data_IF_720500112692
#
_entry.id   IF_720500112692
#
_cell.length_a   1.000
_cell.length_b   1.000
_cell.length_c   1.000
_cell.angle_alpha   90.00
_cell.angle_beta   90.00
_cell.angle_gamma   90.00
#
_symmetry.space_group_name_H-M   'P 1'
#
loop_
_entity.id
_entity.type
_entity.pdbx_description
1 polymer ?
#
# COMPACT_ATOMS: atom_id res chain seq x y z
N UNK A 1 19.33 -16.33 1.54
CA UNK A 1 18.94 -16.24 2.60
C UNK A 1 17.66 -15.62 2.46
N UNK A 2 16.65 -15.40 3.06
CA UNK A 2 15.42 -15.05 2.08
C UNK A 2 14.95 -14.25 2.57
N UNK A 3 14.45 -13.38 1.69
CA UNK A 3 14.14 -12.13 2.05
C UNK A 3 12.93 -12.03 2.97
N UNK A 4 12.96 -10.71 4.05
CA UNK A 4 12.12 -10.16 4.28
C UNK A 4 10.76 -9.44 4.17
N UNK A 5 9.60 -10.15 4.07
CA UNK A 5 8.47 -9.64 3.94
C UNK A 5 7.62 -9.09 5.02
N UNK A 6 7.39 -7.93 5.22
CA UNK A 6 6.53 -7.07 6.08
C UNK A 6 5.27 -7.20 5.14
N UNK A 7 4.05 -7.61 6.25
CA UNK A 7 2.83 -7.26 6.19
C UNK A 7 1.86 -6.51 6.49
N UNK A 8 1.81 -5.58 5.55
CA UNK A 8 0.77 -4.21 5.63
C UNK A 8 -0.38 -3.93 5.15
N UNK A 9 -1.32 -4.43 6.74
CA UNK A 9 -3.00 -3.92 6.30
C UNK A 9 -3.33 -2.67 5.79
N UNK A 10 -4.32 -2.81 5.49
CA UNK A 10 -4.87 -0.95 4.17
C UNK A 10 -5.91 -1.20 3.97
N UNK A 11 -6.82 -0.09 3.82
CA UNK A 11 -7.94 -0.32 3.84
C UNK A 11 -8.01 1.10 2.19
N UNK A 12 -8.50 0.59 1.50
CA UNK A 12 -8.36 1.34 0.22
C UNK A 12 -9.50 2.04 -0.25
N UNK A 13 -9.94 3.38 -0.62
CA UNK A 13 -10.94 4.06 -1.19
C UNK A 13 -10.39 4.03 -2.59
N UNK A 14 -11.13 3.67 -3.46
CA UNK A 14 -10.73 3.59 -5.04
C UNK A 14 -11.68 5.10 -5.82
N UNK A 15 -11.53 5.37 -6.54
CA UNK A 15 -12.52 6.48 -7.17
C UNK A 15 -12.56 7.94 -6.44
N UNK A 16 -11.37 8.05 -6.15
CA UNK A 16 -10.86 9.12 -5.37
C UNK A 16 -10.86 10.34 -6.21
N UNK A 17 -11.00 11.34 -6.28
CA UNK A 17 -10.21 12.77 -6.86
C UNK A 17 -8.56 12.37 -6.90
N UNK A 18 -8.14 11.99 -6.07
CA UNK A 18 -6.45 11.76 -6.26
C UNK A 18 -5.74 10.51 -5.63
N UNK A 19 -4.54 10.28 -6.05
CA UNK A 19 -4.26 9.20 -5.05
C UNK A 19 -3.36 10.00 -4.58
N UNK A 20 -3.43 9.26 -2.92
CA UNK A 20 -2.76 9.52 -2.07
C UNK A 20 -2.58 8.31 -0.58
N UNK A 21 -1.39 8.45 0.30
CA UNK A 21 -1.55 8.13 1.51
C UNK A 21 -2.04 8.88 2.44
N UNK A 22 -3.66 8.66 2.75
CA UNK A 22 -4.46 9.30 3.42
C UNK A 22 -3.85 9.45 5.17
N UNK A 23 -3.24 8.18 6.09
CA UNK A 23 -2.75 8.05 7.08
C UNK A 23 -3.17 6.81 8.05
N UNK A 24 -2.80 6.57 9.00
CA UNK A 24 -3.20 5.98 10.06
C UNK A 24 -4.46 5.70 10.42
N UNK A 25 -5.29 4.40 10.81
CA UNK A 25 -6.42 3.87 11.65
C UNK A 25 -6.10 2.46 12.30
N UNK A 26 -5.49 3.57 13.31
CA UNK A 26 -4.52 1.95 14.16
C UNK A 26 -3.15 1.19 13.02
N UNK A 27 -3.49 0.43 13.39
CA UNK A 27 -2.46 -0.48 12.44
C UNK A 27 -2.83 -0.49 11.07
N UNK A 28 -3.66 0.21 10.53
CA UNK A 28 -3.92 -0.03 9.07
C UNK A 28 -3.85 1.11 8.44
N UNK A 29 -3.19 1.00 7.24
CA UNK A 29 -3.18 2.45 6.78
C UNK A 29 -4.20 2.91 5.93
N UNK A 30 -4.37 3.90 5.43
CA UNK A 30 -5.65 4.51 4.56
C UNK A 30 -5.04 4.96 3.57
N UNK A 31 -5.46 4.54 2.37
CA UNK A 31 -5.00 4.52 0.98
C UNK A 31 -6.06 5.59 0.07
N UNK A 32 -5.82 6.45 -0.69
CA UNK A 32 -6.94 6.99 -1.31
C UNK A 32 -6.69 6.77 -2.87
N UNK A 33 -7.14 6.31 -4.09
CA UNK A 33 -6.76 6.07 -5.33
C UNK A 33 -7.44 6.56 -6.49
N UNK A 34 -7.27 7.02 -7.08
CA UNK A 34 -8.23 7.65 -8.23
C UNK A 34 -8.09 6.64 -9.07
N UNK A 35 -7.64 5.60 -9.62
CA UNK A 35 -8.12 4.72 -10.79
C UNK A 35 -9.31 3.58 -9.56
N UNK A 36 -10.47 3.35 -10.70
CA UNK A 36 -11.50 2.24 -10.24
C UNK A 36 -11.58 1.20 -9.96
N UNK A 37 -12.54 0.63 -9.10
CA UNK A 37 -11.96 -0.62 -8.29
C UNK A 37 -12.58 -1.96 -8.86
N UNK A 38 -11.81 -1.38 -10.06
CA UNK A 38 -12.66 -3.01 -11.23
C UNK A 38 -11.41 -3.36 -12.01
N UNK A 39 -11.45 -4.31 -12.28
CA UNK A 39 -10.17 -4.82 -13.22
C UNK A 39 -8.71 -4.75 -13.25
N UNK A 40 -8.74 -4.89 -11.16
CA UNK A 40 -7.19 -4.76 -10.84
C UNK A 40 -6.54 -3.36 -11.12
N UNK A 41 -7.19 -2.38 -11.66
CA UNK A 41 -6.90 -0.97 -11.16
C UNK A 41 -6.59 -0.15 -10.60
N UNK A 42 -7.35 -0.58 -9.56
CA UNK A 42 -7.29 0.05 -7.83
C UNK A 42 -6.05 -0.56 -6.95
N UNK A 43 -6.59 -2.11 -7.85
CA UNK A 43 -5.03 -3.01 -6.99
C UNK A 43 -3.32 -2.55 -7.44
N UNK A 44 -3.41 -2.51 -8.64
CA UNK A 44 -2.29 -2.04 -9.62
C UNK A 44 -1.84 -0.26 -9.01
N UNK A 45 -2.49 0.50 -8.93
CA UNK A 45 -2.36 2.00 -8.23
C UNK A 45 -1.78 1.82 -6.90
N UNK A 46 -2.73 0.82 -5.92
CA UNK A 46 -2.13 1.03 -4.63
C UNK A 46 -0.96 0.10 -4.58
N UNK A 47 -0.48 -0.88 -5.38
CA UNK A 47 1.07 -1.16 -5.49
C UNK A 47 2.13 -0.29 -5.62
N UNK A 48 1.64 0.72 -6.91
CA UNK A 48 2.62 1.52 -7.46
C UNK A 48 2.81 2.29 -6.54
N UNK A 49 1.70 3.07 -5.73
CA UNK A 49 1.88 4.11 -5.11
C UNK A 49 2.42 3.93 -3.57
N UNK A 50 2.74 2.97 -3.03
CA UNK A 50 2.85 2.37 -2.44
C UNK A 50 4.73 2.46 -2.69
N UNK A 51 5.28 1.40 -3.60
CA UNK A 51 6.32 1.37 -4.39
C UNK A 51 6.89 2.77 -4.24
N UNK A 52 6.14 3.59 -4.88
CA UNK A 52 7.33 4.90 -5.10
C UNK A 52 6.95 5.58 -3.53
N UNK A 53 6.59 5.46 -3.05
CA UNK A 53 6.64 6.05 -1.34
C UNK A 53 7.51 5.56 -0.75
N UNK A 54 7.56 4.31 -0.94
CA UNK A 54 8.71 3.38 -0.20
C UNK A 54 9.93 3.44 -0.98
N UNK A 55 10.35 3.28 -1.80
CA UNK A 55 11.65 3.68 -3.04
C UNK A 55 11.44 2.48 -3.04
N UNK A 56 10.81 1.88 -3.53
CA UNK A 56 11.24 -0.05 -4.19
C UNK A 56 10.26 0.35 -5.67
N UNK A 57 11.17 -0.83 -6.15
CA UNK A 57 10.51 -1.20 -7.56
C UNK A 57 8.72 -2.09 -7.30
N UNK A 58 8.27 -1.57 -8.09
CA UNK A 58 6.97 -2.26 -7.37
C UNK A 58 6.66 -4.02 -7.55
N UNK A 59 7.52 -4.52 -8.10
CA UNK A 59 7.88 -5.71 -7.73
C UNK A 59 7.85 -6.51 -6.42
N UNK A 60 8.21 -5.15 -5.45
CA UNK A 60 8.57 -5.17 -4.09
C UNK A 60 7.28 -5.40 -3.20
N UNK A 61 6.40 -4.49 -4.12
CA UNK A 61 5.06 -4.48 -3.10
C UNK A 61 3.90 -5.07 -3.78
N UNK A 62 3.34 -6.41 -2.78
CA UNK A 62 1.96 -7.57 -4.16
C UNK A 62 0.86 -6.91 -2.90
N UNK A 63 -0.28 -7.00 -3.47
CA UNK A 63 -1.74 -7.37 -2.54
C UNK A 63 -1.10 -8.53 -2.77
N UNK A 64 -2.01 -9.56 -1.25
CA UNK A 64 -1.73 -10.82 -1.17
C UNK A 64 -2.83 -11.60 -0.61
N UNK A 65 -4.09 -10.27 -0.19
CA UNK A 65 -5.14 -10.70 0.39
C UNK A 65 -6.20 -9.47 -0.12
N UNK A 66 -7.35 -9.85 -0.07
CA UNK A 66 -8.39 -8.94 -0.01
C UNK A 66 -8.39 -8.29 -1.26
N UNK A 67 -8.16 -8.99 -2.55
CA UNK A 67 -8.15 -8.43 -4.29
C UNK A 67 -9.53 -7.73 -4.22
N UNK A 68 -10.85 -8.00 -3.64
CA UNK A 68 -11.96 -7.50 -4.17
C UNK A 68 -12.55 -6.58 -3.25
N UNK A 69 -11.97 -6.45 -1.65
CA UNK A 69 -12.47 -5.77 -0.72
C UNK A 69 -11.27 -4.57 -0.74
N UNK A 70 -12.02 -3.54 0.07
CA UNK A 70 -11.57 -2.40 0.66
C UNK A 70 -10.71 -2.40 1.47
N UNK A 71 -10.39 -3.84 2.04
CA UNK A 71 -9.39 -3.94 2.92
C UNK A 71 -8.46 -5.02 2.57
N UNK A 72 -7.66 -4.93 2.41
CA UNK A 72 -6.22 -5.42 1.60
C UNK A 72 -5.28 -5.89 2.25
N UNK A 73 -4.55 -6.90 2.14
CA UNK A 73 -3.34 -7.06 2.90
C UNK A 73 -2.05 -6.85 1.60
N UNK A 74 -0.78 -6.29 2.33
CA UNK A 74 -0.15 -6.11 1.31
C UNK A 74 1.30 -6.70 1.76
N UNK A 75 2.18 -7.55 1.00
CA UNK A 75 3.17 -7.60 1.58
C UNK A 75 4.39 -6.75 0.44
N UNK A 76 5.43 -6.27 1.49
CA UNK A 76 6.40 -5.22 1.28
C UNK A 76 8.32 -6.23 1.22
N UNK A 77 8.82 -6.28 0.25
CA UNK A 77 9.70 -6.81 0.32
C UNK A 77 10.74 -6.08 0.23
N UNK A 78 11.92 -5.83 1.17
CA UNK A 78 12.99 -5.13 0.99
C UNK A 78 13.37 -4.26 2.27
N UNK A 79 12.38 -4.12 3.06
CA UNK A 79 12.39 -2.86 3.74
C UNK A 79 12.55 -3.83 4.95
N UNK A 80 12.42 -3.27 6.79
CA UNK A 80 12.09 -3.52 7.73
C UNK A 80 10.66 -3.27 8.35
N UNK A 81 10.09 -3.99 8.83
CA UNK A 81 8.71 -3.18 9.30
C UNK A 81 8.87 -1.80 9.95
N UNK A 82 9.63 -1.98 11.01
CA UNK A 82 10.51 -0.19 11.27
C UNK A 82 10.50 1.09 9.85
N UNK A 83 11.32 0.48 8.95
CA UNK A 83 11.56 1.14 8.31
C UNK A 83 10.15 1.66 7.16
N UNK A 84 9.28 0.57 7.33
CA UNK A 84 7.83 0.66 6.41
C UNK A 84 7.36 1.85 6.81
N UNK A 85 6.74 1.79 8.52
CA UNK A 85 6.56 2.72 9.11
C UNK A 85 6.86 3.92 9.26
N UNK A 86 8.13 4.15 9.59
CA UNK A 86 9.00 5.49 8.86
C UNK A 86 8.54 6.55 7.83
N UNK A 87 8.90 5.50 6.82
CA UNK A 87 8.59 6.07 5.63
C UNK A 87 7.48 6.82 5.23
N UNK A 88 6.57 5.54 5.70
CA UNK A 88 5.20 6.60 5.60
C UNK A 88 4.52 7.30 6.58
N UNK A 89 5.19 7.50 7.87
CA UNK A 89 4.95 8.22 8.91
C UNK A 89 5.34 9.70 8.51
N UNK A 90 6.47 9.99 7.15
CA UNK A 90 7.08 10.75 6.90
C UNK A 90 6.40 11.31 5.90
N UNK A 91 6.00 11.12 5.15
CA UNK A 91 4.44 11.19 3.73
C UNK A 91 3.28 12.25 4.45
N UNK A 92 3.14 11.03 5.75
CA UNK A 92 1.63 11.44 6.08
C UNK A 92 1.83 13.01 7.02
N UNK A 93 3.01 13.00 7.50
CA UNK A 93 3.21 14.36 7.91
C UNK A 93 3.27 14.34 9.33
#
# INVERSE_FOLDING_TARGET
MHGVSVRLPVKVVAGSSRSCIAGWLGDTLRIRVSAPAERGKANAAVEALLAETLGLSTGGVKIVSGTSSPRKLVSVVGLSEAEVRRKLSEVIG
#
